data_IF_869127440403
#
_entry.id   IF_869127440403
#
_cell.length_a   1.000
_cell.length_b   1.000
_cell.length_c   1.000
_cell.angle_alpha   90.00
_cell.angle_beta   90.00
_cell.angle_gamma   90.00
#
_symmetry.space_group_name_H-M   'P 1'
#
loop_
_entity.id
_entity.type
_entity.pdbx_description
1 polymer ?
#
# COMPACT_ATOMS: atom_id res chain seq x y z
N UNK A 1 13.71 5.97 -11.92
CA UNK A 1 14.41 5.21 -11.83
C UNK A 1 13.54 3.71 -11.33
N UNK A 2 13.07 2.35 -12.40
CA UNK A 2 12.33 1.64 -11.74
C UNK A 2 13.25 0.44 -11.03
N UNK A 3 13.06 -0.03 -9.99
CA UNK A 3 13.80 -0.76 -9.54
C UNK A 3 13.36 -2.30 -10.03
N UNK A 4 12.29 -2.28 -10.84
CA UNK A 4 12.09 -3.91 -11.47
C UNK A 4 11.27 -3.50 -12.57
N UNK A 5 11.25 -4.43 -13.69
CA UNK A 5 10.26 -4.18 -14.58
C UNK A 5 8.92 -4.45 -14.76
N UNK A 6 8.98 -5.21 -14.07
CA UNK A 6 7.48 -5.41 -13.29
C UNK A 6 6.85 -4.48 -12.13
N UNK A 7 6.09 -3.55 -12.27
CA UNK A 7 5.18 -2.82 -11.58
C UNK A 7 6.04 -1.77 -10.72
N UNK A 8 6.07 -0.08 -11.62
CA UNK A 8 6.48 1.40 -11.44
C UNK A 8 5.60 1.98 -10.09
N UNK A 9 3.79 1.04 -9.86
CA UNK A 9 3.27 1.63 -9.30
C UNK A 9 3.31 0.84 -7.51
N UNK A 10 3.51 -0.53 -7.66
CA UNK A 10 3.48 -0.85 -6.38
C UNK A 10 4.79 -0.13 -5.75
N UNK A 11 5.82 0.17 -6.18
CA UNK A 11 7.12 1.36 -5.69
C UNK A 11 6.82 2.29 -4.60
N UNK A 12 5.65 2.95 -5.31
CA UNK A 12 5.35 4.07 -4.64
C UNK A 12 4.54 3.89 -4.01
N UNK A 13 3.31 2.70 -3.59
CA UNK A 13 2.52 2.54 -2.85
C UNK A 13 3.37 2.21 -0.95
N UNK A 14 4.28 1.29 -2.22
CA UNK A 14 5.37 0.84 -0.64
C UNK A 14 6.20 1.98 -0.04
N UNK A 15 6.55 2.76 -0.99
CA UNK A 15 6.99 3.96 -0.39
C UNK A 15 5.94 4.90 0.71
N UNK A 16 4.74 5.03 -0.51
CA UNK A 16 3.61 5.61 0.04
C UNK A 16 3.40 5.57 2.26
N UNK A 17 3.07 4.00 1.87
CA UNK A 17 3.32 3.56 3.08
C UNK A 17 4.37 4.12 3.83
N UNK A 18 5.35 3.47 3.98
CA UNK A 18 6.68 3.51 4.68
C UNK A 18 6.96 5.17 5.27
N UNK A 19 6.42 6.28 4.48
CA UNK A 19 6.01 7.77 4.15
C UNK A 19 5.06 7.72 5.50
N UNK A 20 4.33 7.13 5.40
CA UNK A 20 2.94 7.09 6.05
C UNK A 20 3.06 6.65 7.99
N UNK A 21 3.92 5.23 7.80
CA UNK A 21 4.23 4.98 8.69
C UNK A 21 5.05 5.79 9.65
N UNK A 22 6.45 6.49 9.19
CA UNK A 22 7.16 7.75 10.06
C UNK A 22 6.39 9.23 10.11
N UNK A 23 5.77 9.50 9.81
CA UNK A 23 4.85 10.67 10.19
C UNK A 23 3.48 10.07 11.11
N UNK A 24 3.05 8.53 10.91
CA UNK A 24 2.27 8.36 12.11
C UNK A 24 2.63 8.17 13.61
N UNK A 25 4.35 7.83 13.34
CA UNK A 25 5.21 7.61 14.59
C UNK A 25 5.51 9.14 15.31
N UNK A 26 5.65 10.16 14.17
CA UNK A 26 6.26 11.33 14.72
C UNK A 26 5.13 12.34 15.28
N UNK A 27 3.47 11.97 14.75
CA UNK A 27 2.18 12.49 15.57
C UNK A 27 2.26 11.80 16.79
N UNK A 28 2.15 10.27 16.85
CA UNK A 28 1.80 9.91 18.40
C UNK A 28 3.11 10.11 18.96
N UNK A 29 4.91 10.70 18.99
CA UNK A 29 5.38 10.95 19.72
C UNK A 29 4.49 12.65 20.41
N UNK A 30 4.20 12.89 19.46
CA UNK A 30 3.49 14.57 19.57
C UNK A 30 2.26 14.68 20.35
N UNK A 31 1.66 13.08 20.60
CA UNK A 31 0.58 13.50 21.64
C UNK A 31 -0.81 13.68 20.46
N UNK A 32 -0.31 13.58 19.01
CA UNK A 32 -1.71 14.25 17.89
C UNK A 32 -2.13 12.77 17.54
N UNK A 33 -3.36 12.99 17.04
CA UNK A 33 -4.30 12.09 16.22
C UNK A 33 -3.80 11.72 15.22
N UNK A 34 -3.31 10.40 14.76
CA UNK A 34 -3.25 9.23 13.98
C UNK A 34 -4.02 9.23 12.56
N UNK A 35 -5.37 8.90 13.24
CA UNK A 35 -7.01 8.41 13.12
C UNK A 35 -6.92 8.68 11.28
N UNK A 36 -6.72 10.03 10.86
CA UNK A 36 -6.57 10.33 9.11
C UNK A 36 -5.27 9.65 8.81
N UNK A 37 -4.13 9.17 9.10
CA UNK A 37 -2.99 8.52 8.55
C UNK A 37 -3.63 7.27 8.72
N UNK A 38 -4.10 6.50 9.48
CA UNK A 38 -4.38 5.19 9.77
C UNK A 38 -5.24 4.95 8.37
N UNK A 39 -6.40 6.39 8.67
CA UNK A 39 -7.18 5.56 7.59
C UNK A 39 -6.69 5.79 5.62
N UNK A 40 -5.48 6.28 5.59
CA UNK A 40 -4.89 6.69 4.33
C UNK A 40 -4.18 4.89 4.20
N UNK A 41 -3.52 4.31 4.97
CA UNK A 41 -2.68 3.60 5.60
C UNK A 41 -4.03 2.44 5.76
N UNK A 42 -4.92 2.16 5.75
CA UNK A 42 -6.14 1.46 5.70
C UNK A 42 -6.54 1.48 4.06
N UNK A 43 -6.89 2.24 3.59
CA UNK A 43 -7.14 2.42 2.30
C UNK A 43 -6.27 2.16 0.84
N UNK A 44 -4.60 2.36 1.58
CA UNK A 44 -3.54 1.68 0.75
C UNK A 44 -3.63 0.76 0.92
N UNK A 45 -3.66 -0.12 1.83
CA UNK A 45 -3.99 -1.99 1.67
C UNK A 45 -5.35 -2.16 1.11
N UNK A 46 -6.15 -1.97 1.20
CA UNK A 46 -7.16 -2.54 0.89
C UNK A 46 -7.56 -2.60 -0.70
N UNK A 47 -6.81 -1.17 -1.21
CA UNK A 47 -6.42 -0.67 -3.01
C UNK A 47 -5.24 -2.06 -2.97
N UNK A 48 -4.41 -2.42 -2.35
CA UNK A 48 -3.64 -3.63 -2.61
C UNK A 48 -3.92 -4.58 -3.05
N UNK A 49 -4.70 -5.25 -1.60
CA UNK A 49 -5.95 -6.22 -2.12
C UNK A 49 -6.67 -6.73 -2.67
N UNK A 50 -7.63 -5.75 -3.22
CA UNK A 50 -8.02 -6.02 -4.73
C UNK A 50 -7.21 -5.98 -5.82
N UNK A 51 -6.28 -5.20 -5.83
CA UNK A 51 -5.37 -5.67 -7.08
C UNK A 51 -4.92 -6.96 -6.93
N UNK A 52 -4.25 -7.54 -5.63
CA UNK A 52 -3.88 -9.22 -5.62
C UNK A 52 -5.09 -9.71 -5.45
N UNK A 53 -6.54 -9.81 -5.46
CA UNK A 53 -7.30 -10.22 -5.74
C UNK A 53 -7.65 -10.51 -7.43
N UNK A 54 -7.66 -9.32 -7.78
CA UNK A 54 -8.09 -9.63 -9.26
C UNK A 54 -6.70 -10.03 -10.17
N UNK A 55 -5.38 -9.76 -9.66
CA UNK A 55 -4.45 -10.78 -10.18
C UNK A 55 -4.70 -12.45 -10.09
N UNK A 56 -5.23 -12.67 -8.75
CA UNK A 56 -5.57 -14.30 -8.07
C UNK A 56 -6.67 -14.64 -9.12
N UNK A 57 -7.79 -13.75 -9.78
CA UNK A 57 -8.51 -13.94 -10.43
C UNK A 57 -8.12 -14.24 -12.20
N UNK A 58 -7.79 -13.82 -12.35
CA UNK A 58 -7.04 -13.69 -13.80
C UNK A 58 -5.78 -15.42 -14.18
N UNK A 59 -5.21 -15.52 -12.73
CA UNK A 59 -4.40 -16.69 -12.79
C UNK A 59 -5.10 -18.20 -13.06
N UNK A 60 -6.57 -18.07 -12.37
CA UNK A 60 -6.64 -19.78 -12.19
C UNK A 60 -7.25 -19.83 -13.76
N UNK A 61 -7.65 -18.89 -14.94
CA UNK A 61 -8.24 -18.97 -16.29
C UNK A 61 -6.64 -19.29 -16.94
N UNK A 62 -5.50 -19.47 -16.70
CA UNK A 62 -4.56 -20.03 -17.85
C UNK A 62 -4.43 -21.40 -18.12
N UNK A 63 -4.98 -22.10 -16.88
CA UNK A 63 -4.47 -23.50 -16.47
C UNK A 63 -5.57 -24.42 -16.26
N UNK A 64 -5.63 -24.43 -17.73
CA UNK A 64 -6.86 -25.67 -18.27
C UNK A 64 -6.33 -25.52 -20.18
#
# INVERSE_FOLDING_TARGET
MAATPHDPHNLRELAATVVLGVRIDRRRARGKSTKALENRVDRIREEAQQREDQRGKGRKQQGK
#
